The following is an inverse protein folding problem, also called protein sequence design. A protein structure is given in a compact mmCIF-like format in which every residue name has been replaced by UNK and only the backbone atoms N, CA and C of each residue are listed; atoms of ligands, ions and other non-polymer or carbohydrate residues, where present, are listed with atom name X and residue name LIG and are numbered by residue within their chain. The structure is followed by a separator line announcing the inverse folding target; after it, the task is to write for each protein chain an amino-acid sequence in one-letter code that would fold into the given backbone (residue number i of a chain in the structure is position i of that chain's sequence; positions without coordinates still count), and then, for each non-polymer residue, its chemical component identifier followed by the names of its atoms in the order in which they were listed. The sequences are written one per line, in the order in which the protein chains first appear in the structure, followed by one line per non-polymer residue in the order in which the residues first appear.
data_IF_393749304858
#
_entry.id   IF_393749304858
#
_cell.length_a   1.000
_cell.length_b   1.000
_cell.length_c   1.000
_cell.angle_alpha   90.00
_cell.angle_beta   90.00
_cell.angle_gamma   90.00
#
_symmetry.space_group_name_H-M   'P 1'
#
loop_
_entity.id
_entity.type
_entity.pdbx_description
1 polymer ?
#
# COMPACT_ATOMS: atom_id res chain seq x y z
N UNK A 1 18.58 2.50 -1.69
CA UNK A 1 19.83 2.49 -0.62
C UNK A 1 19.97 1.84 0.45
N UNK A 2 18.18 2.52 1.20
CA UNK A 2 17.97 2.09 2.63
C UNK A 2 17.96 1.00 3.32
N UNK A 3 17.82 -0.12 2.08
CA UNK A 3 17.63 -1.46 2.52
C UNK A 3 19.17 -2.40 2.64
N UNK A 4 19.78 -1.50 1.71
CA UNK A 4 21.70 -2.21 1.96
C UNK A 4 22.43 -0.99 3.18
N UNK A 5 22.02 0.07 3.48
CA UNK A 5 22.39 0.81 5.22
C UNK A 5 22.12 -0.01 6.29
N UNK A 6 20.79 -0.54 6.03
CA UNK A 6 21.03 -1.62 7.47
C UNK A 6 21.06 -3.00 7.09
N UNK A 7 22.03 -3.01 6.18
CA UNK A 7 22.59 -4.62 6.25
C UNK A 7 21.42 -5.31 5.81
N UNK A 8 20.36 -5.36 5.12
CA UNK A 8 19.57 -6.07 4.41
C UNK A 8 20.10 -6.74 2.69
N UNK A 9 19.35 -7.55 2.99
CA UNK A 9 19.26 -7.72 1.26
C UNK A 9 18.27 -7.49 0.46
N UNK A 10 18.95 -7.62 -0.92
CA UNK A 10 18.25 -7.21 -1.94
C UNK A 10 17.72 -8.18 -2.99
N UNK A 11 16.21 -8.52 -3.44
CA UNK A 11 15.91 -9.80 -4.32
C UNK A 11 15.67 -9.09 -5.94
N UNK A 12 16.33 -9.74 -6.49
CA UNK A 12 15.66 -9.12 -8.24
C UNK A 12 14.69 -9.84 -8.74
N UNK A 13 13.96 -9.71 -9.16
CA UNK A 13 12.90 -10.50 -10.06
C UNK A 13 13.47 -10.60 -11.30
N UNK A 14 13.25 -12.30 -11.55
CA UNK A 14 13.20 -12.88 -12.96
C UNK A 14 13.19 -11.95 -13.96
N UNK A 15 12.26 -10.76 -14.07
CA UNK A 15 12.25 -9.95 -15.15
C UNK A 15 10.45 -9.83 -15.83
N UNK A 16 9.80 -11.37 -15.69
CA UNK A 16 8.77 -11.53 -15.63
C UNK A 16 7.67 -10.93 -14.79
N UNK A 17 7.02 -9.99 -15.04
CA UNK A 17 6.20 -9.50 -13.78
C UNK A 17 4.80 -10.68 -13.32
N UNK A 18 4.62 -11.75 -14.59
CA UNK A 18 3.88 -12.97 -14.59
C UNK A 18 4.58 -13.65 -13.41
N UNK A 19 5.65 -13.89 -13.46
CA UNK A 19 6.34 -14.96 -12.29
C UNK A 19 6.61 -14.20 -11.18
N UNK A 20 6.37 -13.32 -11.33
CA UNK A 20 6.62 -12.40 -9.76
C UNK A 20 6.29 -12.76 -8.06
N UNK A 21 4.84 -13.62 -8.40
CA UNK A 21 4.45 -14.51 -7.07
C UNK A 21 5.12 -15.41 -6.85
N UNK A 22 6.44 -16.40 -7.92
CA UNK A 22 6.86 -17.58 -7.90
C UNK A 22 8.28 -16.69 -7.39
N UNK A 23 9.18 -15.59 -7.62
CA UNK A 23 10.10 -15.27 -7.25
C UNK A 23 9.76 -14.70 -6.08
N UNK A 24 8.72 -13.97 -5.36
CA UNK A 24 8.39 -13.41 -4.04
C UNK A 24 8.42 -15.13 -2.87
N UNK A 25 8.35 -15.67 -3.55
CA UNK A 25 8.01 -17.63 -3.00
C UNK A 25 9.47 -18.08 -2.48
N UNK A 26 10.44 -18.02 -3.41
CA UNK A 26 11.58 -18.09 -3.66
C UNK A 26 12.17 -16.88 -2.48
N UNK A 27 12.31 -15.75 -2.77
CA UNK A 27 13.28 -14.91 -1.71
C UNK A 27 12.74 -14.61 -0.69
N UNK A 28 11.17 -14.84 -0.11
CA UNK A 28 10.43 -14.62 0.92
C UNK A 28 10.85 -13.01 1.13
N UNK A 29 10.77 -12.13 1.03
CA UNK A 29 11.04 -10.75 1.24
C UNK A 29 10.28 -9.82 2.45
N UNK A 30 10.85 -9.49 3.01
CA UNK A 30 9.95 -9.24 4.49
C UNK A 30 9.65 -7.62 4.19
N UNK A 31 10.21 -6.98 3.50
CA UNK A 31 9.55 -5.39 2.69
C UNK A 31 9.29 -5.35 0.99
N UNK A 32 8.53 -4.99 0.68
CA UNK A 32 7.99 -5.06 -0.81
C UNK A 32 7.25 -3.56 -0.90
N UNK A 33 8.37 -3.04 -2.14
CA UNK A 33 7.88 -1.66 -2.39
C UNK A 33 7.12 -2.03 -4.22
N UNK A 34 6.06 -1.51 -4.29
CA UNK A 34 4.99 -2.10 -5.53
C UNK A 34 4.37 -0.06 -5.79
N UNK A 35 4.21 -0.04 -7.30
CA UNK A 35 3.11 0.47 -7.59
C UNK A 35 1.62 0.16 -7.35
N UNK A 36 0.36 1.25 -7.52
CA UNK A 36 -0.72 1.00 -7.46
C UNK A 36 -1.45 0.17 -8.26
N UNK A 37 -0.97 0.12 -9.93
CA UNK A 37 -1.12 -0.82 -10.61
C UNK A 37 -0.40 -2.60 -9.96
N UNK A 38 0.30 -2.52 -9.55
CA UNK A 38 1.00 -4.08 -9.42
C UNK A 38 0.46 -4.40 -8.22
N UNK A 39 0.16 -3.55 -6.99
CA UNK A 39 -1.08 -4.17 -5.70
C UNK A 39 -2.41 -4.76 -5.92
N UNK A 40 -2.96 -3.31 -7.42
CA UNK A 40 -4.03 -4.17 -8.10
C UNK A 40 -4.30 -5.44 -8.67
N UNK A 41 -2.69 -5.64 -9.02
CA UNK A 41 -2.81 -6.93 -10.19
C UNK A 41 -2.73 -8.27 -8.79
N UNK A 42 -2.11 -7.76 -7.76
CA UNK A 42 -2.22 -8.84 -6.59
C UNK A 42 -3.57 -8.88 -5.85
N UNK A 43 -4.06 -7.86 -5.50
CA UNK A 43 -5.49 -7.87 -5.26
C UNK A 43 -6.72 -8.63 -6.33
N UNK A 44 -6.63 -8.44 -7.38
CA UNK A 44 -6.76 -9.22 -8.63
C UNK A 44 -6.60 -11.10 -8.60
N UNK A 45 -5.35 -11.24 -8.53
CA UNK A 45 -4.47 -12.73 -8.14
C UNK A 45 -5.31 -13.77 -6.77
N UNK A 46 -5.49 -12.79 -5.91
CA UNK A 46 -5.99 -12.84 -4.65
C UNK A 46 -7.14 -13.12 -4.46
N UNK A 47 -7.74 -13.08 -5.38
CA UNK A 47 -9.30 -12.84 -5.28
C UNK A 47 -9.72 -14.03 -6.38
N UNK A 48 -9.08 -14.15 -7.90
CA UNK A 48 -9.13 -15.34 -7.93
C UNK A 48 -8.79 -17.01 -7.59
N UNK A 49 -7.80 -16.38 -6.34
CA UNK A 49 -7.30 -17.98 -5.88
C UNK A 49 -8.28 -17.99 -4.89
N UNK A 50 -9.58 -17.06 -4.44
CA UNK A 50 -10.35 -17.24 -3.45
C UNK A 50 -11.66 -18.12 -4.15
N UNK A 51 -12.14 -17.15 -5.28
CA UNK A 51 -13.12 -17.83 -6.52
C UNK A 51 -12.67 -19.60 -6.64
N UNK A 52 -11.34 -19.80 -6.72
CA UNK A 52 -11.61 -21.15 -6.75
C UNK A 52 -11.36 -22.56 -6.17
N UNK A 53 -11.19 -21.78 -4.38
CA UNK A 53 -11.85 -22.44 -3.55
C UNK A 53 -13.15 -23.01 -2.87
N UNK A 54 -13.21 -24.49 -2.50
CA UNK A 54 -14.62 -25.34 -2.47
C UNK A 54 -15.28 -24.68 -1.45
N UNK A 55 -16.65 -24.51 -1.57
CA UNK A 55 -17.90 -23.83 -0.77
C UNK A 55 -17.53 -23.65 0.36
N UNK A 56 -17.05 -24.99 0.93
CA UNK A 56 -16.44 -24.72 2.55
C UNK A 56 -16.05 -23.38 3.11
N UNK A 57 -14.18 -23.55 2.28
CA UNK A 57 -13.62 -22.79 2.50
C UNK A 57 -13.88 -21.76 2.02
N UNK A 58 -14.60 -21.45 1.12
CA UNK A 58 -15.22 -20.03 0.83
C UNK A 58 -15.53 -19.42 2.10
N UNK A 59 -17.06 -20.29 2.42
CA UNK A 59 -17.17 -19.48 3.92
C UNK A 59 -16.37 -19.20 5.40
N UNK A 60 -15.34 -20.21 5.16
CA UNK A 60 -14.14 -19.83 6.11
C UNK A 60 -13.69 -18.34 5.95
N UNK A 61 -12.96 -18.38 4.67
CA UNK A 61 -12.52 -17.29 4.13
C UNK A 61 -13.06 -15.94 4.18
N UNK A 62 -14.44 -16.11 3.73
CA UNK A 62 -15.27 -14.85 4.24
C UNK A 62 -15.56 -14.70 5.57
N UNK A 63 -15.26 -15.47 6.23
CA UNK A 63 -15.86 -15.11 7.99
C UNK A 63 -14.43 -15.01 8.31
N UNK A 64 -13.77 -15.34 7.74
CA UNK A 64 -11.99 -14.09 8.58
C UNK A 64 -11.91 -13.39 7.93
N UNK A 65 -12.40 -13.17 6.39
CA UNK A 65 -12.22 -11.66 6.22
C UNK A 65 -13.15 -10.64 7.05
N UNK A 66 -14.30 -10.85 7.47
CA UNK A 66 -15.68 -10.33 7.76
C UNK A 66 -14.67 -9.77 9.27
N UNK A 67 -14.64 -11.23 10.15
CA UNK A 67 -13.79 -10.69 11.66
C UNK A 67 -12.58 -9.83 11.38
N UNK A 68 -12.03 -9.84 10.77
CA UNK A 68 -10.40 -8.93 10.75
C UNK A 68 -11.14 -7.69 10.51
N UNK A 69 -12.00 -7.52 9.34
CA UNK A 69 -12.43 -6.38 8.95
C UNK A 69 -12.85 -5.15 10.05
N UNK A 70 -14.07 -6.16 10.86
CA UNK A 70 -14.19 -5.31 12.30
C UNK A 70 -12.85 -4.73 12.90
N UNK A 71 -12.33 -5.67 13.35
CA UNK A 71 -11.10 -5.79 14.10
C UNK A 71 -10.06 -4.60 13.99
N UNK A 72 -9.75 -4.48 12.41
CA UNK A 72 -9.13 -3.60 11.65
C UNK A 72 -9.36 -1.75 11.84
N UNK A 73 -11.04 -1.35 11.99
CA UNK A 73 -11.98 -0.67 12.24
C UNK A 73 -11.37 -0.13 13.78
N UNK A 74 -11.09 -1.38 14.75
CA UNK A 74 -11.40 -0.97 15.69
C UNK A 74 -10.09 -1.08 16.67
N UNK A 75 -9.20 -1.62 16.34
CA UNK A 75 -7.68 -1.65 16.92
C UNK A 75 -6.31 -1.88 15.74
N UNK A 76 -6.90 -0.71 14.60
CA UNK A 76 -5.91 -1.26 13.44
C UNK A 76 -5.14 -2.60 13.60
N UNK A 77 -5.69 -3.65 14.16
CA UNK A 77 -5.20 -5.03 14.09
C UNK A 77 -5.15 -5.82 12.77
N UNK A 78 -4.12 -6.07 12.12
CA UNK A 78 -4.92 -7.37 10.87
C UNK A 78 -4.49 -8.45 11.59
N UNK A 79 -3.64 -8.97 12.60
CA UNK A 79 -3.46 -10.61 12.63
C UNK A 79 -4.53 -10.89 13.64
N UNK A 80 -4.89 -12.03 13.46
CA UNK A 80 -5.68 -13.11 14.09
C UNK A 80 -4.94 -14.78 13.75
N UNK A 81 -4.16 -15.00 15.09
CA UNK A 81 -3.49 -16.17 15.11
C UNK A 81 -4.03 -17.35 14.42
N UNK A 82 -5.94 -17.41 14.87
CA UNK A 82 -6.17 -18.67 14.34
C UNK A 82 -6.46 -18.42 12.56
N UNK A 83 -6.99 -17.27 12.23
CA UNK A 83 -7.61 -17.49 10.53
C UNK A 83 -5.94 -17.46 10.21
N UNK A 84 -4.96 -16.48 10.38
CA UNK A 84 -4.00 -16.52 9.81
C UNK A 84 -3.05 -17.88 9.41
N UNK A 85 -3.24 -18.88 10.52
CA UNK A 85 -2.70 -20.45 10.80
C UNK A 85 -3.35 -21.00 9.45
N UNK A 86 -4.86 -21.07 9.43
CA UNK A 86 -5.45 -21.63 9.01
C UNK A 86 -5.72 -21.20 7.25
N UNK A 87 -6.53 -20.59 7.02
CA UNK A 87 -6.99 -19.80 6.16
C UNK A 87 -6.18 -18.81 4.83
N UNK A 88 -5.50 -17.84 6.10
CA UNK A 88 -5.31 -16.95 5.14
C UNK A 88 -3.60 -17.12 4.70
N UNK A 89 -2.82 -17.95 5.31
CA UNK A 89 -1.08 -18.44 5.28
C UNK A 89 -1.39 -19.04 3.60
N UNK A 90 -2.27 -19.97 3.43
CA UNK A 90 -2.06 -20.07 1.78
C UNK A 90 -2.33 -19.13 0.94
N UNK A 91 -3.17 -18.10 0.93
CA UNK A 91 -3.31 -17.14 0.32
C UNK A 91 -1.97 -16.26 0.12
N UNK A 92 -1.39 -15.75 1.44
CA UNK A 92 -0.54 -14.60 1.45
C UNK A 92 0.61 -15.46 0.53
N UNK A 93 1.11 -17.07 0.81
CA UNK A 93 2.26 -17.81 0.52
C UNK A 93 1.59 -17.86 -1.07
N UNK A 94 0.59 -18.06 -1.73
CA UNK A 94 0.80 -18.14 -3.01
C UNK A 94 0.88 -16.60 -3.91
N UNK A 95 0.88 -15.47 -2.85
CA UNK A 95 0.56 -14.32 -3.93
C UNK A 95 2.01 -13.44 -3.42
N UNK A 96 1.94 -13.30 -2.25
CA UNK A 96 3.11 -12.67 -1.82
C UNK A 96 4.65 -13.54 -0.96
N UNK A 97 4.63 -14.70 -0.94
CA UNK A 97 5.32 -15.32 -0.07
C UNK A 97 5.52 -15.63 1.27
N UNK A 98 5.85 -16.29 1.91
CA UNK A 98 5.39 -16.37 3.58
C UNK A 98 5.74 -15.28 4.48
N UNK A 99 7.01 -14.46 3.88
CA UNK A 99 7.86 -13.36 4.55
C UNK A 99 7.50 -12.30 4.75
N UNK A 100 6.61 -11.93 4.06
CA UNK A 100 6.22 -10.71 3.92
C UNK A 100 5.12 -9.58 4.95
N UNK A 101 6.09 -8.50 5.49
CA UNK A 101 5.46 -7.90 6.70
C UNK A 101 5.36 -6.41 6.45
N UNK A 102 5.26 -5.84 5.66
CA UNK A 102 5.35 -4.46 4.65
C UNK A 102 5.53 -4.50 3.83
N UNK A 103 3.91 -3.61 3.02
CA UNK A 103 4.03 -3.32 1.71
C UNK A 103 4.49 -2.01 1.60
N UNK A 104 4.95 -1.24 0.80
CA UNK A 104 5.19 0.18 0.25
C UNK A 104 4.54 0.42 -0.80
N UNK A 105 3.36 1.16 -0.88
CA UNK A 105 2.83 1.45 -2.17
C UNK A 105 2.39 2.88 -2.30
N UNK A 106 2.96 3.26 -3.79
CA UNK A 106 3.04 4.72 -4.15
C UNK A 106 2.35 5.20 -5.86
N UNK A 107 2.24 6.27 -6.20
CA UNK A 107 2.12 6.03 -8.07
C UNK A 107 0.56 6.87 -8.00
N UNK A 108 -0.30 6.60 -8.28
CA UNK A 108 -1.51 6.27 -8.30
C UNK A 108 -2.54 6.14 -7.53
N UNK A 109 -3.81 6.41 -7.47
CA UNK A 109 -4.58 6.54 -6.52
C UNK A 109 -5.07 4.76 -6.41
N UNK A 110 -5.52 4.58 -5.16
CA UNK A 110 -6.36 3.26 -5.22
C UNK A 110 -7.35 3.34 -3.49
N UNK A 111 -8.52 2.33 -3.99
CA UNK A 111 -9.33 2.53 -2.72
C UNK A 111 -9.12 1.93 -1.56
N UNK A 112 -9.59 2.55 -0.47
CA UNK A 112 -9.16 1.58 1.05
C UNK A 112 -9.49 0.26 1.17
N UNK A 113 -11.18 0.28 0.11
CA UNK A 113 -11.26 -0.78 0.34
C UNK A 113 -10.43 -1.99 -0.28
N UNK A 114 -9.83 -1.48 -1.16
CA UNK A 114 -8.63 -2.70 -2.14
C UNK A 114 -7.02 -2.81 -1.10
N UNK A 115 -6.66 -1.41 -0.48
CA UNK A 115 -5.88 -1.72 0.88
C UNK A 115 -6.07 -3.01 1.51
N UNK A 116 -7.25 -2.33 2.37
CA UNK A 116 -7.90 -2.91 3.62
C UNK A 116 -8.08 -4.98 3.36
N UNK A 117 -8.81 -4.90 2.07
CA UNK A 117 -8.97 -6.22 1.69
C UNK A 117 -7.43 -7.19 1.34
N UNK A 118 -6.08 -6.63 1.03
CA UNK A 118 -4.96 -6.66 0.91
C UNK A 118 -4.38 -7.38 2.25
N UNK A 119 -4.29 -6.09 3.33
CA UNK A 119 -4.42 -5.51 4.73
C UNK A 119 -4.63 -6.95 5.33
N UNK A 120 -5.99 -7.64 5.23
CA UNK A 120 -6.24 -8.32 6.28
C UNK A 120 -6.32 -9.63 5.30
N UNK A 121 -6.56 -10.25 3.91
CA UNK A 121 -6.13 -11.47 3.25
C UNK A 121 -4.69 -11.69 3.52
N UNK A 122 -3.59 -10.85 3.50
CA UNK A 122 -2.22 -11.33 3.68
C UNK A 122 -1.48 -11.38 5.09
N UNK A 123 -2.29 -10.60 5.71
CA UNK A 123 -1.54 -10.34 7.72
C UNK A 123 -0.44 -9.37 6.98
N UNK A 124 -0.46 -8.38 6.35
CA UNK A 124 0.46 -7.32 6.14
C UNK A 124 0.24 -6.18 6.38
N UNK A 125 1.21 -5.13 6.26
CA UNK A 125 1.16 -3.77 6.94
C UNK A 125 1.34 -2.93 5.43
N UNK A 126 0.27 -2.05 4.85
CA UNK A 126 0.44 -1.34 4.19
C UNK A 126 0.72 0.15 4.21
N UNK A 127 1.66 0.61 3.69
CA UNK A 127 1.96 1.93 4.00
C UNK A 127 1.84 2.86 2.56
N UNK A 128 0.89 3.71 2.30
CA UNK A 128 0.43 4.83 1.49
C UNK A 128 1.59 5.73 1.58
N UNK A 129 2.49 5.52 -0.20
CA UNK A 129 3.15 6.71 -0.50
C UNK A 129 2.79 7.38 -1.34
N UNK A 130 2.36 8.63 -1.19
CA UNK A 130 2.34 10.23 -2.28
C UNK A 130 4.28 10.06 -2.97
N UNK A 131 4.22 10.03 -4.41
CA UNK A 131 5.85 10.23 -4.55
C UNK A 131 5.07 11.29 -6.45
N UNK A 132 6.23 11.24 -6.68
CA UNK A 132 6.36 12.27 -7.61
C UNK A 132 7.99 12.07 -8.28
N UNK A 133 7.91 12.09 -9.63
CA UNK A 133 9.01 11.91 -10.64
C UNK A 133 10.29 13.19 -10.49
N UNK A 134 10.02 14.05 -9.99
CA UNK A 134 10.58 15.27 -9.83
C UNK A 134 11.03 15.86 -7.98
N UNK A 135 10.46 14.26 -7.30
CA UNK A 135 11.25 14.38 -6.14
C UNK A 135 11.74 12.78 -5.70
N UNK A 136 13.08 13.03 -5.39
CA UNK A 136 13.46 11.70 -5.33
C UNK A 136 13.06 11.13 -4.39
N UNK A 137 12.13 10.24 -4.62
CA UNK A 137 11.77 9.48 -3.53
C UNK A 137 10.28 9.51 -3.32
N UNK A 138 9.72 9.44 -2.00
CA UNK A 138 8.45 9.32 -1.44
C UNK A 138 8.11 10.97 -0.77
N UNK A 139 7.09 11.66 -1.28
CA UNK A 139 7.17 12.97 -0.31
C UNK A 139 6.04 12.80 0.71
N UNK A 140 5.20 12.08 0.58
CA UNK A 140 4.39 12.04 2.13
C UNK A 140 4.23 10.53 2.20
N UNK A 141 4.17 10.28 3.20
CA UNK A 141 4.27 8.56 4.05
C UNK A 141 2.59 8.37 5.05
N UNK A 142 2.19 8.15 4.70
CA UNK A 142 0.81 7.03 5.51
C UNK A 142 0.89 5.87 6.60
N UNK A 143 1.41 6.07 7.79
CA UNK A 143 1.18 5.21 8.79
C UNK A 143 0.53 3.25 8.67
N UNK A 144 0.98 2.38 8.52
CA UNK A 144 0.29 1.53 8.53
C UNK A 144 -0.86 1.06 9.35
N UNK A 145 -0.73 1.73 10.48
CA UNK A 145 -1.46 1.31 11.83
C UNK A 145 -2.11 2.63 12.00
N UNK A 146 -2.55 3.49 11.04
CA UNK A 146 -2.80 4.77 10.90
C UNK A 146 -4.71 4.02 10.85
N UNK A 147 -5.32 4.61 11.80
CA UNK A 147 -7.02 4.31 11.60
C UNK A 147 -7.80 5.18 10.71
N UNK A 148 -7.55 6.63 10.36
CA UNK A 148 -7.61 7.81 9.57
C UNK A 148 -7.57 6.98 8.15
N UNK A 149 -8.57 7.49 7.47
CA UNK A 149 -8.29 6.66 5.73
C UNK A 149 -8.73 7.72 4.93
N UNK A 150 -8.01 7.16 3.69
CA UNK A 150 -8.34 8.47 2.73
C UNK A 150 -7.60 9.76 2.93
N UNK A 151 -6.01 9.22 3.19
CA UNK A 151 -4.89 10.70 3.12
C UNK A 151 -3.77 9.86 3.01
N UNK A 152 -2.50 10.48 2.76
CA UNK A 152 -1.06 9.76 2.23
C UNK A 152 -0.17 10.09 3.35
N UNK A 153 -0.52 10.54 4.41
CA UNK A 153 -0.16 10.38 5.89
C UNK A 153 0.39 12.40 5.63
N UNK A 154 1.97 12.10 6.36
CA UNK A 154 2.65 13.98 6.42
C UNK A 154 3.55 13.43 5.68
N UNK A 155 3.86 14.97 5.54
CA UNK A 155 5.13 15.32 4.86
C UNK A 155 6.53 14.74 5.03
N UNK A 156 7.60 13.89 4.47
CA UNK A 156 8.43 13.90 4.90
C UNK A 156 9.19 14.87 5.37
N UNK A 157 10.25 14.95 6.93
CA UNK A 157 10.93 15.49 7.74
C UNK A 157 12.11 16.78 6.82
N UNK A 158 12.08 16.16 5.91
CA UNK A 158 13.09 16.67 4.91
C UNK A 158 12.59 17.40 3.62
N UNK A 159 11.38 17.85 3.40
CA UNK A 159 10.65 18.24 2.81
C UNK A 159 9.81 19.27 3.31
N UNK A 160 9.40 20.19 2.32
CA UNK A 160 8.12 21.59 3.16
C UNK A 160 7.50 21.14 1.94
N UNK A 161 5.74 22.04 2.09
CA UNK A 161 5.14 21.16 1.25
C UNK A 161 4.07 22.90 1.51
N UNK A 162 3.57 23.39 0.22
CA UNK A 162 2.71 24.54 0.02
C UNK A 162 1.67 24.07 -0.97
N UNK A 163 0.49 24.71 -0.73
CA UNK A 163 -0.88 24.62 -1.38
C UNK A 163 -0.58 25.86 -1.90
N UNK A 164 -0.99 26.14 -3.11
CA UNK A 164 -1.34 27.29 -3.80
C UNK A 164 -2.78 27.52 -4.65
N UNK A 165 -3.40 28.68 -4.10
CA UNK A 165 -4.89 28.71 -5.15
C UNK A 165 -4.18 28.40 -6.73
N UNK A 166 -5.48 28.31 -7.12
CA UNK A 166 -5.42 27.22 -8.52
C UNK A 166 -6.77 28.49 -9.39
N UNK A 167 -6.30 29.03 -10.27
CA UNK A 167 -7.68 29.92 -10.68
C UNK A 167 -8.51 29.12 -11.38
N UNK A 168 -9.30 29.22 -10.95
CA UNK A 168 -11.09 28.80 -11.66
C UNK A 168 -11.22 28.65 -13.31
N UNK A 169 -10.09 29.16 -14.20
CA UNK A 169 -9.91 28.22 -15.65
C UNK A 169 -9.61 27.14 -15.53
N UNK A 170 -8.50 26.95 -15.08
CA UNK A 170 -7.23 25.95 -15.15
C UNK A 170 -7.97 24.38 -14.62
N UNK A 171 -8.86 24.89 -13.93
CA UNK A 171 -9.63 23.40 -12.11
C UNK A 171 -10.36 23.96 -11.96
N UNK A 172 -11.59 24.09 -12.45
CA UNK A 172 -13.04 24.58 -12.07
C UNK A 172 -13.25 23.69 -10.25
N UNK A 173 -12.93 22.51 -10.11
CA UNK A 173 -12.82 21.59 -9.70
C UNK A 173 -12.45 21.95 -7.75
N UNK A 174 -10.95 22.25 -8.45
CA UNK A 174 -9.86 22.37 -6.84
C UNK A 174 -10.24 24.28 -6.96
N UNK A 175 -11.52 24.63 -6.86
CA UNK A 175 -11.19 25.78 -5.81
C UNK A 175 -11.65 26.24 -4.65
N UNK A 176 -11.06 26.75 -3.92
CA UNK A 176 -11.10 26.75 -2.91
C UNK A 176 -11.03 28.68 -2.07
N UNK A 177 -12.31 29.23 -2.04
CA UNK A 177 -11.86 30.57 -1.31
C UNK A 177 -11.55 30.74 -0.21
N UNK A 178 -10.50 29.79 0.80
CA UNK A 178 -10.40 29.50 1.97
C UNK A 178 -8.83 30.37 2.05
N UNK A 179 -8.09 31.14 3.30
CA UNK A 179 -6.94 31.12 3.63
C UNK A 179 -6.69 30.70 4.83
N UNK A 180 -5.72 29.37 5.08
CA UNK A 180 -5.07 29.07 3.97
C UNK A 180 -6.40 27.67 3.12
N UNK A 181 -5.37 28.05 1.74
CA UNK A 181 -6.34 27.13 0.78
C UNK A 181 -6.46 25.26 1.10
N UNK A 182 -7.48 24.76 1.71
CA UNK A 182 -7.70 23.61 1.58
C UNK A 182 -7.66 22.61 0.62
N UNK A 183 -7.36 23.11 -0.42
CA UNK A 183 -7.30 22.89 -2.15
C UNK A 183 -6.52 23.40 -3.09
N UNK A 184 -5.68 22.72 -3.44
CA UNK A 184 -4.90 23.57 -4.68
C UNK A 184 -3.94 23.02 -5.43
N UNK A 185 -2.86 23.71 -6.00
CA UNK A 185 -1.45 23.02 -6.58
C UNK A 185 -0.58 22.51 -5.19
N UNK A 186 0.17 21.35 -5.32
CA UNK A 186 1.12 20.91 -4.47
C UNK A 186 2.68 21.55 -5.17
N UNK A 187 2.98 22.19 -4.26
CA UNK A 187 4.32 22.59 -4.45
C UNK A 187 5.36 22.17 -3.14
N UNK A 188 6.61 21.77 -3.80
CA UNK A 188 7.11 21.32 -2.76
C UNK A 188 8.85 21.77 -2.96
N UNK A 189 9.32 21.62 -1.19
CA UNK A 189 10.70 22.64 -1.91
C UNK A 189 11.57 21.20 -0.69
N UNK A 190 12.56 21.00 -0.88
CA UNK A 190 13.99 20.33 0.12
C UNK A 190 14.67 19.74 -0.59
N UNK A 191 16.16 18.61 0.08
CA UNK A 191 17.06 18.45 -0.73
C UNK A 191 16.60 17.02 -1.35
N UNK A 192 15.23 16.50 -1.29
CA UNK A 192 14.56 16.00 -2.19
C UNK A 192 14.37 16.01 -3.38
N UNK A 193 14.15 16.94 -3.81
CA UNK A 193 13.62 17.39 -4.92
C UNK A 193 14.66 17.16 -6.36
N UNK A 194 14.27 17.02 -7.34
CA UNK A 194 15.21 17.23 -8.54
C UNK A 194 15.45 18.46 -8.93
N UNK A 195 16.64 18.85 -9.37
CA UNK A 195 17.23 20.17 -9.54
C UNK A 195 16.93 20.13 -11.12
N UNK A 196 16.30 20.88 -11.85
CA UNK A 196 16.59 20.55 -13.14
C UNK A 196 17.60 21.82 -13.59
#
# INVERSE_FOLDING_TARGET
MATTYVGGSIGYSSGNINDLSLDMQALKPTHFYCSSKLLLKFYKKIQASISKKNRIMLRAVKWALSSKSESLKTSSSVDNRMYDRTVLKPLKRSVLGTGMKHIIVGGDYISQEILDFIRISCSTKIWEAYTHKQAAGIISLASADDIVKDHVGGVLEHLEMKLEYVERKDCPEFTCDEDPPTIGRIFIKGPGVVKN
#
